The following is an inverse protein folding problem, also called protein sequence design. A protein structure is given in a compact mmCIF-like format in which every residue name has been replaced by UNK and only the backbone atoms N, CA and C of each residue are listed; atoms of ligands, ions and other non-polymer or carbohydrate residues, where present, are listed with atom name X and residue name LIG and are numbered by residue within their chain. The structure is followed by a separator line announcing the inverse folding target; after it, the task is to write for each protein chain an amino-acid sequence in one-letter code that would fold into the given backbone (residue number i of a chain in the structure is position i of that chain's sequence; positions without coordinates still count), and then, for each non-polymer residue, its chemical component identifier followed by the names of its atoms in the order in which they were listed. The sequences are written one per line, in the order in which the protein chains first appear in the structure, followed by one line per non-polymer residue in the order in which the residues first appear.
data_IF_716910469108
#
_entry.id   IF_716910469108
#
_cell.length_a   1.000
_cell.length_b   1.000
_cell.length_c   1.000
_cell.angle_alpha   90.00
_cell.angle_beta   90.00
_cell.angle_gamma   90.00
#
_symmetry.space_group_name_H-M   'P 1'
#
loop_
_entity.id
_entity.type
_entity.pdbx_description
1 polymer ?
#
# COMPACT_ATOMS: atom_id res chain seq x y z
N UNK A 1 5.26 6.35 -16.45
CA UNK A 1 4.05 5.75 -15.69
C UNK A 1 2.86 6.54 -15.03
N UNK A 2 1.66 6.33 -15.43
CA UNK A 2 0.72 6.85 -14.67
C UNK A 2 0.54 6.48 -13.20
N UNK A 3 0.42 7.67 -11.94
CA UNK A 3 -0.10 7.24 -10.70
C UNK A 3 -1.08 7.44 -10.41
N UNK A 4 -1.80 6.58 -9.89
CA UNK A 4 -3.39 6.59 -9.31
C UNK A 4 -3.12 6.65 -7.91
N UNK A 5 -3.72 7.75 -6.95
CA UNK A 5 -3.70 7.92 -5.86
C UNK A 5 -5.00 7.24 -5.03
N UNK A 6 -5.24 5.49 -4.59
CA UNK A 6 -6.81 5.73 -4.47
C UNK A 6 -6.54 5.70 -2.54
N UNK A 7 -8.06 6.33 -2.24
CA UNK A 7 -8.06 6.12 -1.01
C UNK A 7 -9.21 6.50 -0.72
N UNK A 8 -10.16 6.55 0.45
CA UNK A 8 -11.20 6.51 1.54
C UNK A 8 -11.74 8.40 1.57
N UNK A 9 -12.57 8.44 1.79
CA UNK A 9 -12.72 10.41 1.93
C UNK A 9 -11.60 10.86 3.32
N UNK A 10 -11.39 10.09 4.35
CA UNK A 10 -9.99 9.98 5.15
C UNK A 10 -9.09 10.14 4.87
N UNK A 11 -8.72 9.85 3.37
CA UNK A 11 -7.37 9.70 2.92
C UNK A 11 -7.23 10.79 1.87
N UNK A 12 -7.96 11.63 1.93
CA UNK A 12 -8.04 12.52 0.59
C UNK A 12 -6.62 13.84 1.15
N UNK A 13 -6.32 14.17 2.49
CA UNK A 13 -5.64 14.75 2.77
C UNK A 13 -4.06 14.39 2.72
N UNK A 14 -4.16 13.14 3.05
CA UNK A 14 -2.78 12.65 2.71
C UNK A 14 -2.24 12.28 1.02
N UNK A 15 -3.44 12.24 0.41
CA UNK A 15 -2.94 11.74 -0.91
C UNK A 15 -2.86 13.45 -1.84
N UNK A 16 -3.62 14.11 -1.10
CA UNK A 16 -3.54 15.72 -2.16
C UNK A 16 -1.71 15.88 -1.61
N UNK A 17 -1.26 15.72 -0.14
CA UNK A 17 0.32 15.85 -0.23
C UNK A 17 1.13 15.17 -1.10
N UNK A 18 0.76 13.95 -1.40
CA UNK A 18 1.66 12.86 -2.32
C UNK A 18 1.68 13.78 -3.63
N UNK A 19 0.23 13.94 -3.98
CA UNK A 19 -0.11 14.63 -5.27
C UNK A 19 1.23 16.06 -5.36
N UNK A 20 1.12 16.96 -4.60
CA UNK A 20 1.87 18.14 -4.83
C UNK A 20 3.65 17.56 -5.03
N UNK A 21 3.66 16.67 -4.24
CA UNK A 21 5.00 15.94 -4.69
C UNK A 21 5.60 15.28 -5.55
N UNK A 22 4.23 14.41 -5.70
CA UNK A 22 4.87 13.95 -7.05
C UNK A 22 3.91 14.31 -8.19
N UNK A 23 4.77 14.78 -9.24
CA UNK A 23 4.74 15.50 -10.24
C UNK A 23 3.85 14.63 -11.41
N UNK A 24 2.98 14.48 -12.02
CA UNK A 24 1.91 13.97 -12.61
C UNK A 24 0.81 12.79 -11.82
N UNK A 25 0.98 12.87 -10.41
CA UNK A 25 -0.02 11.65 -10.10
C UNK A 25 -1.57 12.27 -10.19
N UNK A 26 -2.30 11.04 -10.02
CA UNK A 26 -3.60 11.01 -9.77
C UNK A 26 -4.37 11.42 -8.57
N UNK A 27 -5.01 11.76 -8.00
CA UNK A 27 -5.41 11.92 -6.77
C UNK A 27 -6.89 11.43 -6.97
N UNK A 28 -7.34 10.29 -6.37
CA UNK A 28 -8.66 9.63 -7.03
C UNK A 28 -9.16 9.49 -5.52
N UNK A 29 -8.17 9.74 -4.16
CA UNK A 29 -9.05 9.45 -3.23
C UNK A 29 -10.00 10.10 -2.86
N UNK A 30 -11.44 9.49 -2.39
CA UNK A 30 -12.77 9.87 -1.73
C UNK A 30 -13.92 10.09 -3.29
N UNK A 31 -13.07 9.90 -4.27
CA UNK A 31 -13.83 10.07 -5.66
C UNK A 31 -14.26 8.64 -6.35
N UNK A 32 -13.70 7.37 -5.48
CA UNK A 32 -13.97 6.17 -6.23
C UNK A 32 -14.84 5.41 -5.87
N UNK A 33 -16.19 4.57 -6.04
CA UNK A 33 -16.93 3.57 -5.61
C UNK A 33 -15.77 2.11 -5.46
N UNK A 34 -16.49 1.16 -4.75
CA UNK A 34 -15.74 -0.02 -4.69
C UNK A 34 -15.25 -0.39 -5.17
N UNK A 35 -16.40 -0.67 -6.35
CA UNK A 35 -16.95 -0.75 -8.10
C UNK A 35 -15.61 -0.04 -8.80
N UNK A 36 -15.53 1.30 -8.62
CA UNK A 36 -14.25 1.57 -9.77
C UNK A 36 -13.18 1.22 -9.09
N UNK A 37 -12.63 0.93 -7.84
CA UNK A 37 -11.65 0.65 -7.43
C UNK A 37 -11.08 -0.67 -7.75
N UNK A 38 -12.09 -1.59 -7.49
CA UNK A 38 -11.80 -2.99 -8.52
C UNK A 38 -11.51 -2.71 -10.12
N UNK A 39 -12.30 -2.29 -10.62
CA UNK A 39 -12.00 -1.87 -12.33
C UNK A 39 -10.49 -1.31 -12.48
N UNK A 40 -10.02 -0.07 -11.57
CA UNK A 40 -8.86 0.56 -11.66
C UNK A 40 -7.82 -0.35 -11.20
N UNK A 41 -7.92 -1.53 -10.22
CA UNK A 41 -6.95 -2.15 -9.73
C UNK A 41 -6.44 -3.29 -10.82
N UNK A 42 -7.85 -3.54 -11.89
CA UNK A 42 -7.36 -4.61 -13.01
C UNK A 42 -7.04 -3.90 -13.74
N UNK A 43 -6.90 -2.67 -14.10
CA UNK A 43 -6.36 -2.30 -15.33
C UNK A 43 -5.03 -1.81 -14.82
N UNK A 44 -4.66 -1.98 -13.51
CA UNK A 44 -3.24 -1.13 -13.11
C UNK A 44 -2.17 -2.22 -13.71
N UNK A 45 -0.93 -1.95 -13.66
CA UNK A 45 0.19 -2.83 -13.66
C UNK A 45 0.32 -3.37 -12.22
N UNK A 46 0.27 -2.40 -11.45
CA UNK A 46 1.15 -2.82 -10.01
C UNK A 46 0.27 -1.98 -9.19
N UNK A 47 -0.19 -2.78 -7.87
CA UNK A 47 -0.34 -1.92 -7.06
C UNK A 47 0.23 -2.15 -5.75
N UNK A 48 0.76 -0.83 -5.38
CA UNK A 48 1.89 -0.99 -4.07
C UNK A 48 1.03 -0.06 -2.95
N UNK A 49 0.42 -1.06 -1.86
CA UNK A 49 -0.73 -1.01 -0.76
C UNK A 49 0.06 -1.23 0.47
N UNK A 50 -0.73 -0.93 1.49
CA UNK A 50 -0.43 -1.34 2.99
C UNK A 50 -1.18 -2.89 3.21
N UNK A 51 -1.43 -3.19 4.07
CA UNK A 51 -2.21 -4.28 5.10
C UNK A 51 -3.57 -3.68 4.82
N UNK A 52 -4.42 -3.66 3.76
CA UNK A 52 -5.66 -3.53 4.17
C UNK A 52 -6.46 -3.61 2.61
N UNK A 53 -7.68 -3.56 2.25
CA UNK A 53 -8.92 -4.58 1.59
C UNK A 53 -8.35 -4.12 0.65
N UNK A 54 -7.86 -3.08 0.00
CA UNK A 54 -7.47 -3.19 -1.43
C UNK A 54 -6.49 -4.10 -1.75
N UNK A 55 -5.59 -4.44 -0.92
CA UNK A 55 -4.69 -5.74 -0.90
C UNK A 55 -5.32 -7.33 -1.54
N UNK A 56 -6.03 -7.24 -0.97
CA UNK A 56 -7.20 -8.89 -0.96
C UNK A 56 -7.80 -8.43 -2.58
N UNK A 57 -8.04 -7.54 -2.60
CA UNK A 57 -9.20 -7.08 -4.08
C UNK A 57 -7.59 -7.19 -5.47
N UNK A 58 -6.57 -7.40 -5.05
CA UNK A 58 -5.78 -6.73 -6.15
C UNK A 58 -4.80 -8.32 -6.01
N UNK A 59 -4.99 -8.98 -5.15
CA UNK A 59 -4.78 -10.36 -4.98
C UNK A 59 -5.72 -11.45 -5.89
N UNK A 60 -6.97 -10.99 -5.33
CA UNK A 60 -8.23 -11.74 -5.62
C UNK A 60 -8.12 -11.51 -8.06
N UNK A 61 -7.99 -10.52 -8.40
CA UNK A 61 -7.38 -9.71 -9.29
C UNK A 61 -6.12 -10.25 -10.06
N UNK A 62 -5.50 -10.84 -9.09
CA UNK A 62 -3.99 -11.23 -9.72
C UNK A 62 -2.92 -9.94 -10.14
N UNK A 63 -3.47 -8.98 -9.78
CA UNK A 63 -2.83 -7.83 -10.22
C UNK A 63 -1.70 -8.15 -9.30
N UNK A 64 -0.14 -7.53 -10.05
CA UNK A 64 1.27 -7.49 -9.25
C UNK A 64 0.99 -6.50 -7.89
N UNK A 65 1.44 -7.22 -7.29
CA UNK A 65 1.09 -6.13 -5.31
C UNK A 65 2.20 -6.05 -4.49
N UNK A 66 2.72 -4.85 -4.50
CA UNK A 66 3.44 -4.56 -3.17
C UNK A 66 2.77 -4.08 -2.15
N UNK A 67 3.04 -4.96 -0.94
CA UNK A 67 2.36 -5.26 0.23
C UNK A 67 3.25 -4.68 1.38
N UNK A 68 3.38 -3.69 1.79
CA UNK A 68 3.96 -2.91 3.09
C UNK A 68 3.01 -3.34 4.57
N UNK A 69 3.92 -3.78 4.90
CA UNK A 69 3.73 -4.91 6.47
C UNK A 69 4.22 -3.72 7.74
N UNK A 70 3.75 -2.63 8.37
CA UNK A 70 3.77 -2.31 9.48
C UNK A 70 4.02 -3.38 10.97
N UNK A 71 3.12 -2.72 11.43
CA UNK A 71 2.16 -3.23 12.95
C UNK A 71 1.95 -4.81 12.57
N UNK A 72 1.74 -4.67 11.58
CA UNK A 72 0.36 -6.07 11.54
C UNK A 72 1.93 -7.58 10.59
N UNK A 73 1.23 -8.80 10.82
CA UNK A 73 1.65 -9.49 10.01
C UNK A 73 0.88 -10.07 8.89
N UNK A 74 1.85 -10.30 7.80
CA UNK A 74 1.45 -11.25 6.81
C UNK A 74 1.17 -13.01 6.96
N UNK A 75 2.16 -13.21 7.83
CA UNK A 75 1.62 -14.22 8.38
C UNK A 75 -0.32 -14.84 9.04
N UNK A 76 -0.69 -13.42 9.36
CA UNK A 76 -1.93 -13.58 9.31
C UNK A 76 -3.17 -13.40 8.64
N UNK A 77 -2.53 -12.31 7.51
CA UNK A 77 -3.07 -11.43 6.53
C UNK A 77 -2.32 -11.68 5.34
N UNK A 78 -2.12 -12.63 4.99
CA UNK A 78 -0.90 -12.54 3.56
C UNK A 78 -2.04 -11.94 2.46
N UNK A 79 -1.21 -11.36 1.48
CA UNK A 79 -1.96 -11.48 -0.27
C UNK A 79 -2.23 -12.46 -0.54
N UNK A 80 -3.04 -13.11 -1.00
CA UNK A 80 -3.51 -14.75 -1.74
C UNK A 80 -3.50 -14.90 -2.72
N UNK A 81 -2.01 -14.39 -3.54
CA UNK A 81 -1.47 -14.52 -5.03
C UNK A 81 -0.08 -15.14 -4.35
N UNK A 82 0.56 -15.27 -5.68
CA UNK A 82 1.70 -15.39 -5.89
C UNK A 82 2.26 -14.48 -6.86
N UNK A 83 1.67 -13.70 -7.03
CA UNK A 83 1.96 -12.35 -7.84
C UNK A 83 2.20 -11.07 -7.22
N UNK A 84 2.46 -11.43 -5.84
CA UNK A 84 3.08 -10.37 -4.30
C UNK A 84 4.26 -10.28 -4.11
N UNK A 85 4.49 -9.38 -3.58
CA UNK A 85 6.36 -9.01 -2.86
C UNK A 85 5.23 -7.95 -1.55
N UNK A 86 5.81 -8.95 -0.44
CA UNK A 86 5.48 -8.17 0.81
C UNK A 86 6.73 -7.68 1.41
N UNK A 87 6.79 -6.43 1.85
CA UNK A 87 7.90 -5.64 2.48
C UNK A 87 7.59 -5.44 3.74
N UNK A 88 8.09 -5.84 4.68
CA UNK A 88 8.55 -5.51 6.15
C UNK A 88 9.96 -5.53 6.61
N UNK A 89 10.11 -4.62 8.27
CA UNK A 89 11.28 -4.79 8.79
C UNK A 89 10.93 -6.11 9.73
N UNK A 90 12.48 -6.73 10.25
CA UNK A 90 12.31 -7.41 11.37
C UNK A 90 12.82 -6.14 12.54
N UNK A 91 11.80 -6.27 13.31
CA UNK A 91 11.69 -5.48 14.74
C UNK A 91 11.00 -6.30 15.88
N UNK A 92 11.87 -6.14 16.94
CA UNK A 92 11.28 -6.98 18.52
C UNK A 92 10.02 -6.50 18.64
N UNK A 93 9.77 -5.35 18.44
CA UNK A 93 8.21 -5.12 18.51
C UNK A 93 7.23 -5.36 17.78
N UNK A 94 7.09 -5.94 16.49
CA UNK A 94 6.33 -6.83 15.93
C UNK A 94 6.19 -7.76 15.80
N UNK A 95 4.77 -8.34 15.80
CA UNK A 95 3.96 -7.52 15.76
C UNK A 95 3.33 -6.69 16.63
N UNK A 96 2.74 -5.75 16.50
CA UNK A 96 2.37 -4.85 18.07
C UNK A 96 0.40 -4.58 17.57
N UNK A 97 0.53 -5.05 16.49
CA UNK A 97 -1.22 -4.52 16.03
C UNK A 97 -1.93 -3.41 16.47
N UNK A 98 -0.95 -2.67 17.01
CA UNK A 98 -1.77 -1.42 17.73
C UNK A 98 -1.32 -0.38 16.55
N UNK A 99 -2.68 0.58 16.30
CA UNK A 99 -2.97 1.42 15.14
C UNK A 99 -1.88 2.67 15.68
N UNK A 100 -1.58 3.16 16.63
CA UNK A 100 -0.61 3.76 17.13
C UNK A 100 0.61 3.54 17.23
N UNK A 101 1.76 3.79 17.19
CA UNK A 101 2.99 3.24 17.35
C UNK A 101 3.30 3.35 19.10
N UNK A 102 3.03 2.63 19.97
CA UNK A 102 3.40 2.55 21.37
C UNK A 102 4.74 3.18 21.84
N UNK A 103 5.66 2.88 21.31
CA UNK A 103 7.08 3.02 21.21
C UNK A 103 7.35 4.58 20.66
N UNK A 104 6.64 5.19 19.50
CA UNK A 104 6.26 6.67 18.66
C UNK A 104 7.81 6.45 17.66
N UNK A 105 8.25 5.74 17.32
CA UNK A 105 8.47 5.39 16.45
C UNK A 105 8.49 5.52 15.08
N UNK A 106 7.68 4.37 14.97
CA UNK A 106 6.98 3.95 14.10
C UNK A 106 7.69 3.60 12.49
N UNK A 107 8.99 2.33 13.55
CA UNK A 107 10.40 2.35 12.17
C UNK A 107 9.93 1.18 11.45
N UNK A 108 8.94 0.27 12.21
CA UNK A 108 8.15 -0.52 10.73
C UNK A 108 8.05 -0.02 9.33
N UNK A 109 7.68 1.04 9.49
CA UNK A 109 7.38 1.89 8.14
C UNK A 109 8.00 2.97 8.07
N UNK A 110 8.22 3.55 8.83
CA UNK A 110 9.23 4.97 8.55
C UNK A 110 11.07 4.07 8.07
N UNK A 111 11.35 3.21 8.40
CA UNK A 111 12.38 2.31 7.72
C UNK A 111 12.65 1.79 6.29
N UNK A 112 11.05 1.43 6.00
CA UNK A 112 11.30 1.21 4.64
C UNK A 112 11.68 1.99 3.54
N UNK A 113 12.62 1.79 2.63
CA UNK A 113 13.25 2.65 1.58
C UNK A 113 12.19 2.95 0.20
N UNK A 114 12.02 3.81 -0.09
CA UNK A 114 11.84 4.16 -1.28
C UNK A 114 12.27 3.06 -2.73
N UNK A 115 13.25 3.25 -2.56
CA UNK A 115 14.07 2.58 -3.62
C UNK A 115 14.52 0.77 -3.76
N UNK A 116 14.20 0.34 -2.27
CA UNK A 116 13.68 -0.95 -2.11
C UNK A 116 12.25 -1.21 -3.28
N UNK A 117 11.37 -0.69 -2.98
CA UNK A 117 10.02 -0.63 -3.39
C UNK A 117 10.39 -0.31 -5.39
N UNK A 118 10.53 0.87 -5.36
CA UNK A 118 11.46 1.10 -6.92
C UNK A 118 11.91 -0.22 -7.68
N UNK A 119 12.74 -1.02 -6.72
CA UNK A 119 13.60 -2.06 -7.21
C UNK A 119 12.50 -3.22 -7.41
N UNK A 120 11.43 -3.67 -6.98
CA UNK A 120 10.52 -4.51 -6.57
C UNK A 120 9.76 -4.16 -8.31
N UNK A 121 9.72 -2.80 -8.62
CA UNK A 121 8.36 -1.93 -9.69
C UNK A 121 9.14 -2.12 -10.79
N UNK A 122 10.40 -2.34 -11.00
CA UNK A 122 11.30 -2.60 -12.06
C UNK A 122 11.38 -1.40 -13.20
N UNK A 123 11.59 -0.27 -12.16
CA UNK A 123 11.80 0.91 -12.85
C UNK A 123 12.86 1.59 -12.86
#
# INVERSE_FOLDING_TARGET
RQVWLLGSKKDVSDCELIETKANGAINLAGKTSLEDVVDLISLADTLVCNDSGLMHISAALNTKTVALFGSTSSEYTPPLTKNSWVVSRQLDCRPCFQRVCPLGHMDCLKKIEATEIISILDI
#
